data_IF_927687657209
#
_entry.id   IF_927687657209
#
_cell.length_a   1.000
_cell.length_b   1.000
_cell.length_c   1.000
_cell.angle_alpha   90.00
_cell.angle_beta   90.00
_cell.angle_gamma   90.00
#
_symmetry.space_group_name_H-M   'P 1'
#
loop_
_entity.id
_entity.type
_entity.pdbx_description
1 polymer ?
#
# COMPACT_ATOMS: atom_id res chain seq x y z
N UNK A 1 -25.11 -9.93 2.34
CA UNK A 1 -23.47 -10.12 2.07
C UNK A 1 -23.08 -9.46 3.44
N UNK A 2 -21.54 -9.68 2.93
CA UNK A 2 -20.85 -8.73 4.16
C UNK A 2 -20.87 -7.24 4.07
N UNK A 3 -21.37 -6.70 5.46
CA UNK A 3 -20.97 -5.18 5.15
C UNK A 3 -19.95 -4.73 4.36
N UNK A 4 -19.85 -3.60 3.67
CA UNK A 4 -19.14 -3.02 2.76
C UNK A 4 -18.55 -1.74 3.59
N UNK A 5 -17.28 -1.52 3.65
CA UNK A 5 -16.73 -0.26 4.39
C UNK A 5 -16.48 0.74 4.02
N UNK A 6 -16.40 1.82 4.53
CA UNK A 6 -16.37 3.48 3.95
C UNK A 6 -14.78 3.90 3.87
N UNK A 7 -13.94 3.31 4.60
CA UNK A 7 -12.76 3.29 4.59
C UNK A 7 -11.87 2.41 5.02
N UNK A 8 -10.66 1.83 4.13
CA UNK A 8 -9.65 0.60 4.16
C UNK A 8 -8.58 1.19 4.33
N UNK A 9 -7.73 1.39 5.40
CA UNK A 9 -6.18 2.23 5.44
C UNK A 9 -5.57 0.77 5.72
N UNK A 10 -4.44 0.16 5.34
CA UNK A 10 -3.22 -0.23 5.59
C UNK A 10 -1.79 -0.01 5.40
N UNK A 11 -1.13 -0.43 6.30
CA UNK A 11 0.70 -0.10 6.33
C UNK A 11 1.17 -1.31 6.38
N UNK A 12 0.83 -1.99 4.66
CA UNK A 12 1.89 -2.97 4.62
C UNK A 12 3.25 -3.34 4.11
N UNK A 13 3.56 -4.42 4.96
CA UNK A 13 5.32 -4.25 4.43
C UNK A 13 5.76 -4.08 3.68
N UNK A 14 6.71 -3.10 3.00
CA UNK A 14 6.87 -2.76 1.60
C UNK A 14 8.37 -2.88 1.23
N UNK A 15 9.33 -3.92 2.49
CA UNK A 15 10.77 -4.12 2.03
C UNK A 15 10.79 -4.96 1.16
N UNK A 16 11.95 -5.01 0.17
CA UNK A 16 11.65 -6.58 -0.68
C UNK A 16 12.89 -6.92 -0.10
N UNK A 17 12.57 -8.80 -0.66
CA UNK A 17 13.51 -9.44 0.46
C UNK A 17 14.88 -9.62 -0.26
N UNK A 18 15.18 -8.77 -1.49
CA UNK A 18 16.15 -8.49 -1.89
C UNK A 18 16.92 -7.34 -1.02
N UNK A 19 16.34 -6.36 -0.47
CA UNK A 19 17.34 -5.39 0.60
C UNK A 19 17.20 -6.04 2.08
N UNK A 20 16.97 -7.43 2.52
CA UNK A 20 16.83 -7.35 3.63
C UNK A 20 18.43 -7.61 4.30
N UNK A 21 19.55 -7.11 3.10
CA UNK A 21 20.99 -7.21 3.64
C UNK A 21 21.45 -6.06 3.92
N UNK A 22 20.58 -4.93 3.61
CA UNK A 22 20.82 -3.17 3.70
C UNK A 22 20.14 -2.94 5.01
N UNK A 23 19.06 -4.10 5.69
CA UNK A 23 18.47 -3.58 7.04
C UNK A 23 19.60 -3.66 7.86
N UNK A 24 19.17 -2.85 9.37
CA UNK A 24 20.28 -2.69 10.29
C UNK A 24 19.58 -4.42 11.11
N UNK A 25 20.62 -5.43 11.21
CA UNK A 25 20.87 -6.72 12.41
C UNK A 25 19.52 -6.60 13.32
N UNK A 26 19.24 -5.63 14.19
CA UNK A 26 18.44 -5.43 14.96
C UNK A 26 17.12 -5.76 14.75
N UNK A 27 16.36 -5.02 13.29
CA UNK A 27 15.36 -5.31 12.78
C UNK A 27 15.12 -6.52 11.92
N UNK A 28 16.35 -7.10 11.20
CA UNK A 28 15.91 -8.25 10.69
C UNK A 28 15.94 -9.69 11.66
N UNK A 29 16.46 -9.12 12.94
CA UNK A 29 16.71 -10.77 14.05
C UNK A 29 15.23 -9.92 15.12
N UNK A 30 15.02 -8.59 15.35
CA UNK A 30 14.11 -8.71 16.40
C UNK A 30 12.38 -8.32 15.94
N UNK A 31 12.08 -7.78 14.24
CA UNK A 31 11.12 -8.03 13.97
C UNK A 31 10.14 -9.16 13.37
N UNK A 32 8.76 -9.47 13.22
CA UNK A 32 8.85 -10.42 12.54
C UNK A 32 8.73 -10.48 10.47
N UNK A 33 9.23 -11.77 10.46
CA UNK A 33 9.73 -11.49 8.79
C UNK A 33 8.19 -11.02 8.03
N UNK A 34 7.16 -11.57 8.37
CA UNK A 34 5.76 -11.24 7.72
C UNK A 34 5.27 -9.67 7.87
N UNK A 35 5.86 -8.87 9.05
CA UNK A 35 5.62 -7.89 9.34
C UNK A 35 6.81 -6.79 7.98
N UNK A 36 7.95 -7.39 8.15
CA UNK A 36 8.93 -6.84 7.49
C UNK A 36 8.34 -6.70 6.01
N UNK A 37 8.93 -7.98 5.14
CA UNK A 37 8.87 -8.11 4.07
C UNK A 37 7.89 -8.44 3.04
N UNK A 38 7.55 -7.06 2.08
CA UNK A 38 6.60 -6.87 1.02
C UNK A 38 6.33 -8.20 -0.20
N UNK A 39 7.33 -8.86 0.06
CA UNK A 39 7.33 -9.82 -1.41
C UNK A 39 9.29 -9.75 -1.78
N UNK A 40 9.35 -9.95 -3.20
CA UNK A 40 11.24 -9.80 -3.56
C UNK A 40 11.14 -8.50 -3.75
N UNK A 41 10.55 -7.46 -4.35
CA UNK A 41 10.82 -6.53 -4.40
C UNK A 41 10.17 -5.26 -3.54
N UNK A 42 9.50 -5.95 -2.86
CA UNK A 42 8.73 -5.20 -1.51
C UNK A 42 6.96 -4.86 -2.24
N UNK A 43 6.63 -4.43 -3.44
CA UNK A 43 5.37 -4.32 -3.48
C UNK A 43 4.19 -5.27 -4.14
N UNK A 44 4.72 -6.10 -3.97
CA UNK A 44 3.58 -7.07 -4.58
C UNK A 44 2.33 -6.80 -3.65
N UNK A 45 2.46 -6.92 -2.36
CA UNK A 45 1.58 -6.64 -1.60
C UNK A 45 0.41 -6.10 -1.92
N UNK A 46 0.78 -5.13 -2.49
CA UNK A 46 -0.44 -3.61 -2.77
C UNK A 46 -1.14 -3.83 -4.60
N UNK A 47 -0.38 -5.01 -5.25
CA UNK A 47 -0.84 -5.79 -6.50
C UNK A 47 -2.19 -6.45 -5.92
N UNK A 48 -2.21 -7.04 -4.37
CA UNK A 48 -3.30 -7.90 -4.15
C UNK A 48 -4.06 -6.82 -3.46
N UNK A 49 -3.91 -6.24 -2.28
CA UNK A 49 -4.63 -5.21 -1.70
C UNK A 49 -5.24 -4.46 -2.35
N UNK A 50 -5.03 -4.00 -3.29
CA UNK A 50 -5.83 -2.72 -3.94
C UNK A 50 -6.86 -3.48 -4.98
N UNK A 51 -6.70 -4.53 -5.22
CA UNK A 51 -8.25 -4.85 -6.07
C UNK A 51 -8.81 -5.39 -5.31
N UNK A 52 -8.56 -6.25 -4.13
CA UNK A 52 -9.18 -6.86 -2.93
C UNK A 52 -9.63 -5.46 -2.54
N UNK A 53 -9.25 -4.57 -1.79
CA UNK A 53 -10.44 -2.99 -1.20
C UNK A 53 -11.21 -2.90 -1.58
N UNK A 54 -11.06 -2.49 -3.19
CA UNK A 54 -12.35 -2.28 -3.85
C UNK A 54 -13.03 -3.20 -4.13
N UNK A 55 -13.80 -4.38 -3.81
CA UNK A 55 -14.55 -5.30 -3.60
C UNK A 55 -15.19 -5.76 -2.06
N UNK A 56 -14.54 -5.05 -1.20
CA UNK A 56 -14.71 -4.77 0.13
C UNK A 56 -15.38 -2.56 0.31
N UNK A 57 -15.04 -2.12 -0.08
CA UNK A 57 -15.46 -0.45 -0.47
C UNK A 57 -16.81 -0.54 -0.83
N UNK A 58 -17.34 0.76 0.00
CA UNK A 58 -18.73 1.07 -0.81
C UNK A 58 -17.66 1.91 -2.05
N UNK A 59 -19.33 2.20 -2.79
CA UNK A 59 -19.49 3.26 -3.85
C UNK A 59 -18.70 4.76 -3.05
N UNK A 60 -18.21 5.49 -3.37
CA UNK A 60 -17.03 6.46 -2.66
C UNK A 60 -16.69 6.32 -1.77
N UNK A 61 -16.42 4.66 -1.03
CA UNK A 61 -15.77 4.42 -0.26
C UNK A 61 -13.85 4.84 -0.05
N UNK A 62 -13.31 4.56 0.39
CA UNK A 62 -11.66 5.29 0.67
C UNK A 62 -10.99 4.05 0.86
N UNK A 63 -9.58 4.20 -0.05
CA UNK A 63 -8.63 3.37 0.20
C UNK A 63 -6.91 4.30 0.24
N UNK A 64 -6.77 4.26 1.23
CA UNK A 64 -5.20 4.77 1.69
C UNK A 64 -4.35 3.84 2.07
N UNK A 65 -3.17 4.03 1.55
CA UNK A 65 -1.94 3.16 1.81
C UNK A 65 -0.57 3.99 1.65
N UNK A 66 -0.38 3.36 3.10
CA UNK A 66 1.11 3.41 3.29
C UNK A 66 2.53 3.25 2.42
N UNK A 67 3.23 4.16 1.33
CA UNK A 67 4.19 3.61 0.89
C UNK A 67 5.63 3.31 1.42
N UNK A 68 6.73 2.39 0.58
CA UNK A 68 7.72 2.38 1.03
C UNK A 68 8.23 3.55 0.27
N UNK A 69 9.22 3.66 0.22
CA UNK A 69 10.36 5.27 0.09
C UNK A 69 10.16 5.21 -1.40
N UNK A 70 10.08 4.39 -2.34
CA UNK A 70 10.44 4.07 -3.93
C UNK A 70 9.30 3.79 -4.53
N UNK A 71 8.35 3.57 -3.86
CA UNK A 71 7.41 2.34 -4.44
C UNK A 71 6.30 3.04 -5.18
N UNK A 72 6.11 4.48 -5.15
CA UNK A 72 4.91 4.85 -5.65
C UNK A 72 4.76 4.91 -7.05
N UNK A 73 6.00 4.81 -7.96
CA UNK A 73 5.69 4.80 -9.62
C UNK A 73 5.47 3.19 -9.40
N UNK A 74 5.67 2.27 -8.95
CA UNK A 74 5.12 0.61 -8.86
C UNK A 74 3.58 0.69 -8.85
N UNK A 75 3.42 1.27 -7.71
CA UNK A 75 1.68 1.19 -6.53
C UNK A 75 0.59 1.98 -7.43
N UNK A 76 1.11 3.40 -7.66
CA UNK A 76 0.15 4.51 -8.80
C UNK A 76 -0.56 3.63 -9.71
N UNK A 77 0.23 3.20 -10.16
CA UNK A 77 -0.40 2.51 -11.81
C UNK A 77 -1.67 1.80 -11.71
N UNK A 78 -1.70 0.87 -10.01
CA UNK A 78 -2.45 0.22 -9.93
C UNK A 78 -4.45 0.06 -9.86
N UNK A 79 -3.72 1.95 -9.26
CA UNK A 79 -5.05 2.76 -9.09
C UNK A 79 -5.66 3.47 -10.41
N UNK A 80 -4.69 3.50 -11.60
CA UNK A 80 -5.29 4.04 -12.72
C UNK A 80 -5.94 3.09 -14.05
N UNK A 81 -7.28 2.80 -13.06
CA UNK A 81 -8.67 1.71 -13.73
C UNK A 81 -9.59 2.73 -13.50
N UNK A 82 -10.56 2.33 -13.83
CA UNK A 82 -12.23 2.74 -13.70
C UNK A 82 -13.03 2.41 -12.41
N UNK A 83 -12.20 1.00 -11.59
CA UNK A 83 -12.71 1.37 -10.55
C UNK A 83 -12.31 2.40 -9.02
N UNK A 84 -11.38 2.96 -9.48
CA UNK A 84 -10.75 4.21 -8.71
C UNK A 84 -10.66 5.60 -9.49
N UNK A 85 -11.23 6.32 -8.62
CA UNK A 85 -11.09 8.41 -8.74
C UNK A 85 -10.42 8.43 -7.58
N UNK A 86 -10.26 10.42 -7.83
CA UNK A 86 -9.78 10.60 -6.91
C UNK A 86 -8.39 9.89 -6.61
N UNK A 87 -7.10 9.61 -7.03
CA UNK A 87 -5.94 9.32 -6.54
C UNK A 87 -4.80 10.53 -6.31
N UNK A 88 -4.36 10.22 -5.08
CA UNK A 88 -3.81 11.54 -3.89
C UNK A 88 -2.38 10.63 -3.66
N UNK A 89 -1.19 11.23 -3.94
CA UNK A 89 -0.48 11.13 -3.03
C UNK A 89 0.24 11.77 -2.33
N UNK A 90 0.29 11.72 -0.68
CA UNK A 90 1.16 12.76 0.26
C UNK A 90 1.93 11.98 0.70
N UNK A 91 2.67 13.79 1.03
CA UNK A 91 4.50 13.44 1.57
C UNK A 91 3.94 13.41 2.71
N UNK A 92 5.48 12.68 3.48
CA UNK A 92 5.63 13.00 4.54
C UNK A 92 6.19 14.41 4.80
N UNK A 93 6.53 14.37 5.94
CA UNK A 93 7.02 15.89 6.80
C UNK A 93 8.69 16.13 5.97
N UNK A 94 9.26 15.17 5.36
CA UNK A 94 10.22 15.31 4.47
C UNK A 94 9.93 15.32 3.25
N UNK A 95 8.99 15.54 2.42
CA UNK A 95 8.53 15.73 1.17
C UNK A 95 8.64 14.25 0.76
N UNK A 96 8.82 13.54 1.00
CA UNK A 96 8.90 12.18 0.55
C UNK A 96 7.33 11.83 0.12
N UNK A 97 6.87 10.96 -0.80
CA UNK A 97 5.68 10.54 -1.09
C UNK A 97 5.41 9.13 0.01
N UNK A 98 4.57 9.06 0.67
CA UNK A 98 4.11 8.02 2.20
C UNK A 98 2.99 7.81 2.23
N UNK A 99 1.83 8.35 1.52
CA UNK A 99 0.79 7.79 1.60
C UNK A 99 0.40 7.71 -0.23
N UNK A 100 -0.64 6.63 -0.49
CA UNK A 100 -1.31 6.81 -1.70
C UNK A 100 -2.91 6.75 -0.85
N UNK A 101 -3.61 7.63 -1.74
CA UNK A 101 -5.06 7.40 -1.50
C UNK A 101 -5.77 7.28 -2.33
N UNK A 102 -7.00 6.94 -2.60
CA UNK A 102 -8.11 6.88 -3.71
C UNK A 102 -9.19 6.59 -3.52
N UNK A 103 -10.15 7.02 -4.04
CA UNK A 103 -11.99 6.79 -3.74
C UNK A 103 -12.44 6.20 -4.85
N UNK A 104 -13.36 4.60 -4.05
CA UNK A 104 -14.03 3.86 -5.16
C UNK A 104 -15.02 4.27 -5.97
N UNK A 105 -14.74 4.23 -7.11
CA UNK A 105 -16.01 5.25 -7.94
C UNK A 105 -17.38 4.27 -7.92
N UNK A 106 -18.67 5.17 -8.31
CA UNK A 106 -19.76 4.68 -7.99
C UNK A 106 -20.15 3.60 -9.29
#
# INVERSE_FOLDING_TARGET
GSPLFDLIISNPPYIGRKESNSLPIEVREHEPASALYGGEEGYELYGLLIPEAALHLKSGGLVVIELGHDSLSAVRPLLECPQWTNIHATNDLAGIPRVLSSERTQ
#
